data_IF_829975069558
#
_entry.id   IF_829975069558
#
_cell.length_a   1.000
_cell.length_b   1.000
_cell.length_c   1.000
_cell.angle_alpha   90.00
_cell.angle_beta   90.00
_cell.angle_gamma   90.00
#
_symmetry.space_group_name_H-M   'P 1'
#
loop_
_entity.id
_entity.type
_entity.pdbx_description
1 polymer ?
#
# COMPACT_ATOMS: atom_id res chain seq x y z
N UNK A 1 9.11 28.08 -0.76
CA UNK A 1 7.51 28.15 -0.54
C UNK A 1 6.21 28.37 -1.31
N UNK A 2 6.33 29.23 -2.41
CA UNK A 2 5.78 29.16 -3.38
C UNK A 2 5.21 27.98 -4.01
N UNK A 3 5.76 27.57 -4.86
CA UNK A 3 6.06 26.34 -5.29
C UNK A 3 5.08 24.95 -4.69
N UNK A 4 5.45 24.39 -3.80
CA UNK A 4 4.89 24.04 -2.70
C UNK A 4 3.35 23.70 -2.55
N UNK A 5 2.90 25.36 -2.08
CA UNK A 5 1.30 25.85 -2.38
C UNK A 5 1.04 25.37 -3.61
N UNK A 6 1.37 25.81 -4.91
CA UNK A 6 0.86 26.09 -5.77
C UNK A 6 0.65 24.29 -6.09
N UNK A 7 1.46 22.85 -6.25
CA UNK A 7 1.52 21.74 -6.29
C UNK A 7 0.23 21.34 -5.31
N UNK A 8 -0.15 21.74 -4.17
CA UNK A 8 -0.82 21.17 -3.09
C UNK A 8 -2.54 21.57 -3.58
N UNK A 9 -1.77 22.61 -3.94
CA UNK A 9 -3.85 23.64 -4.56
C UNK A 9 -3.70 22.61 -5.73
N UNK A 10 -2.96 22.56 -6.64
CA UNK A 10 -3.05 21.59 -7.78
C UNK A 10 -3.67 20.19 -7.68
N UNK A 11 -2.89 19.35 -6.81
CA UNK A 11 -3.65 18.13 -6.47
C UNK A 11 -4.84 18.14 -5.81
N UNK A 12 -4.82 19.40 -4.88
CA UNK A 12 -6.25 19.25 -4.23
C UNK A 12 -7.57 19.86 -5.40
N UNK A 13 -7.04 20.54 -6.14
CA UNK A 13 -7.82 20.63 -7.71
C UNK A 13 -8.66 19.32 -8.24
N UNK A 14 -7.21 18.59 -8.31
CA UNK A 14 -7.57 17.35 -9.46
C UNK A 14 -8.24 16.75 -8.10
N UNK A 15 -8.29 16.28 -6.97
CA UNK A 15 -9.02 15.41 -6.49
C UNK A 15 -10.46 16.21 -6.10
N UNK A 16 -10.52 16.89 -5.78
CA UNK A 16 -12.18 17.75 -6.03
C UNK A 16 -12.93 17.60 -7.75
N UNK A 17 -11.70 17.79 -8.78
CA UNK A 17 -12.50 17.19 -9.53
C UNK A 17 -12.61 16.14 -9.98
N UNK A 18 -12.08 15.31 -9.53
CA UNK A 18 -12.27 13.73 -9.41
C UNK A 18 -13.91 13.50 -8.30
N UNK A 19 -14.04 14.33 -7.62
CA UNK A 19 -14.90 13.44 -6.46
C UNK A 19 -16.68 14.57 -7.30
N UNK A 20 -16.25 15.33 -7.64
CA UNK A 20 -17.29 16.24 -8.69
C UNK A 20 -18.02 15.24 -9.81
N UNK A 21 -16.14 14.91 -10.27
CA UNK A 21 -17.06 13.95 -11.75
C UNK A 21 -17.60 12.56 -11.44
N UNK A 22 -17.33 12.32 -10.35
CA UNK A 22 -17.85 10.78 -9.79
C UNK A 22 -19.56 11.00 -9.18
N UNK A 23 -19.46 12.44 -8.63
CA UNK A 23 -21.08 12.94 -8.30
C UNK A 23 -22.09 13.26 -9.16
N UNK A 24 -21.72 14.04 -10.53
CA UNK A 24 -22.12 13.87 -11.70
C UNK A 24 -22.25 13.64 -12.62
N UNK A 25 -21.43 12.52 -12.81
CA UNK A 25 -21.66 11.18 -13.98
C UNK A 25 -21.71 9.66 -13.20
N UNK A 26 -23.05 9.35 -13.28
CA UNK A 26 -23.46 8.34 -12.50
C UNK A 26 -23.34 6.96 -12.93
N UNK A 27 -22.95 6.53 -14.10
CA UNK A 27 -22.76 4.91 -14.44
C UNK A 27 -21.54 4.68 -15.67
N UNK A 28 -21.46 5.31 -16.96
CA UNK A 28 -20.45 5.31 -17.52
C UNK A 28 -20.03 6.39 -18.57
N UNK A 29 -18.57 6.73 -18.34
CA UNK A 29 -18.31 7.90 -19.63
C UNK A 29 -17.64 6.79 -20.39
N UNK A 30 -18.20 7.13 -21.78
CA UNK A 30 -17.74 6.86 -22.93
C UNK A 30 -16.92 7.94 -23.53
N UNK A 31 -15.66 7.26 -23.79
CA UNK A 31 -14.40 8.00 -24.14
C UNK A 31 -14.55 7.78 -25.84
N UNK A 32 -15.01 8.58 -26.64
CA UNK A 32 -15.35 7.75 -28.07
C UNK A 32 -14.34 7.58 -28.52
N UNK A 33 -13.18 8.24 -28.60
CA UNK A 33 -11.93 8.18 -29.08
C UNK A 33 -10.74 7.64 -28.98
N UNK A 34 -11.11 6.53 -27.45
CA UNK A 34 -10.22 5.84 -26.65
C UNK A 34 -10.89 4.45 -27.05
N UNK A 35 -12.43 4.33 -27.67
CA UNK A 35 -12.72 2.61 -27.06
C UNK A 35 -13.73 2.24 -25.50
N UNK A 36 -13.13 3.33 -24.86
CA UNK A 36 -12.72 2.74 -23.65
C UNK A 36 -14.22 3.30 -22.95
N UNK A 37 -15.25 2.50 -22.24
CA UNK A 37 -16.40 2.24 -21.21
C UNK A 37 -15.73 2.76 -19.80
N UNK A 38 -15.53 3.74 -18.96
CA UNK A 38 -15.10 3.84 -17.66
C UNK A 38 -16.63 3.88 -16.70
N UNK A 39 -16.62 2.95 -16.29
CA UNK A 39 -17.43 3.00 -15.09
C UNK A 39 -16.92 3.55 -14.05
N UNK A 40 -17.31 4.51 -13.59
CA UNK A 40 -17.08 5.49 -12.09
C UNK A 40 -18.00 4.90 -11.62
N UNK A 41 -16.67 5.29 -10.05
CA UNK A 41 -17.22 4.86 -8.65
C UNK A 41 -18.99 5.83 -8.05
N UNK A 42 -19.43 5.16 -7.51
CA UNK A 42 -20.18 6.39 -6.83
C UNK A 42 -19.83 7.35 -6.11
N UNK A 43 -20.17 8.44 -5.81
CA UNK A 43 -19.73 9.22 -5.03
C UNK A 43 -19.27 8.88 -3.73
N UNK A 44 -20.04 7.46 -3.20
CA UNK A 44 -20.06 7.28 -1.28
C UNK A 44 -18.28 6.33 -2.00
N UNK A 45 -18.69 5.38 -2.82
CA UNK A 45 -17.39 4.60 -3.07
C UNK A 45 -16.26 5.55 -3.32
N UNK A 46 -16.47 7.02 -3.85
CA UNK A 46 -15.16 7.31 -4.00
C UNK A 46 -14.83 8.55 -2.92
N UNK A 47 -15.64 8.62 -2.48
CA UNK A 47 -15.34 9.16 -0.74
C UNK A 47 -14.57 7.94 0.30
N UNK A 48 -15.14 6.95 0.48
CA UNK A 48 -14.43 5.40 0.76
C UNK A 48 -13.30 5.91 0.76
N UNK A 49 -12.87 5.28 -0.70
CA UNK A 49 -11.70 5.48 -1.28
C UNK A 49 -10.91 6.28 -0.98
N UNK A 50 -11.14 7.28 -0.83
CA UNK A 50 -10.02 8.52 0.00
C UNK A 50 -9.64 8.50 1.39
N UNK A 51 -11.08 8.68 2.15
CA UNK A 51 -10.98 7.85 3.29
C UNK A 51 -9.64 6.55 3.82
N UNK A 52 -10.18 5.59 3.32
CA UNK A 52 -9.06 4.47 2.93
C UNK A 52 -7.36 4.81 2.67
N UNK A 53 -7.50 5.63 1.80
CA UNK A 53 -6.23 5.51 1.05
C UNK A 53 -5.79 6.81 2.13
N UNK A 54 -6.01 7.63 2.76
CA UNK A 54 -5.58 8.66 3.64
C UNK A 54 -5.19 8.30 4.85
N UNK A 55 -5.81 6.86 5.16
CA UNK A 55 -6.03 6.27 6.48
C UNK A 55 -4.58 5.75 6.15
N UNK A 56 -4.38 4.78 5.44
CA UNK A 56 -3.65 3.88 5.15
C UNK A 56 -1.95 4.46 4.88
N UNK A 57 -1.92 5.45 4.39
CA UNK A 57 -0.85 6.38 4.26
C UNK A 57 -1.08 7.21 5.41
N UNK A 58 -1.57 7.60 6.20
CA UNK A 58 -1.22 7.94 7.92
C UNK A 58 -0.60 6.85 8.16
N UNK A 59 -1.39 5.84 8.41
CA UNK A 59 -0.89 4.64 9.34
C UNK A 59 0.07 4.18 8.85
N UNK A 60 0.53 4.35 7.61
CA UNK A 60 2.11 3.66 7.12
C UNK A 60 3.12 4.36 8.30
N UNK A 61 2.86 5.92 7.50
CA UNK A 61 4.21 7.30 8.03
C UNK A 61 3.79 6.92 9.76
N UNK A 62 2.92 6.45 10.62
CA UNK A 62 3.20 6.41 11.47
C UNK A 62 3.89 5.66 12.57
N UNK A 63 3.41 4.14 11.61
CA UNK A 63 4.55 2.89 12.34
C UNK A 63 6.31 3.30 11.58
N UNK A 64 6.52 4.23 10.45
CA UNK A 64 8.07 4.67 10.41
C UNK A 64 7.94 5.76 11.49
N UNK A 65 7.28 6.51 11.86
CA UNK A 65 7.56 7.59 12.99
C UNK A 65 7.57 7.00 14.48
N UNK A 66 7.15 6.35 14.60
CA UNK A 66 7.35 5.19 16.21
C UNK A 66 7.70 4.48 16.37
N UNK A 67 9.02 4.07 14.92
CA UNK A 67 10.06 3.47 14.97
C UNK A 67 11.80 4.34 15.38
N UNK A 68 11.43 5.42 15.19
CA UNK A 68 12.40 6.58 15.47
C UNK A 68 12.67 6.24 16.69
N UNK A 69 13.79 6.81 16.73
CA UNK A 69 14.29 7.28 18.38
C UNK A 69 13.73 8.26 18.69
N UNK A 70 13.75 8.29 20.03
CA UNK A 70 12.97 9.28 20.76
C UNK A 70 13.95 10.74 20.84
N UNK A 71 13.05 11.85 20.24
CA UNK A 71 13.93 12.97 20.53
C UNK A 71 14.38 13.03 18.96
N UNK A 72 13.71 12.52 17.90
CA UNK A 72 14.21 12.92 16.38
C UNK A 72 13.59 14.18 16.32
N UNK A 73 12.80 14.79 16.95
CA UNK A 73 12.57 15.88 16.56
C UNK A 73 11.54 16.26 15.48
N UNK A 74 11.25 15.36 14.86
CA UNK A 74 10.01 15.42 13.31
C UNK A 74 8.69 14.78 14.47
N UNK A 75 7.91 16.03 14.08
CA UNK A 75 6.03 15.89 13.94
C UNK A 75 5.70 14.73 13.38
N UNK A 76 4.58 13.89 13.93
CA UNK A 76 3.66 13.05 13.62
C UNK A 76 3.02 13.29 12.18
N UNK A 77 2.43 14.78 11.92
CA UNK A 77 1.86 15.33 10.74
C UNK A 77 3.18 15.76 9.62
N UNK A 78 4.36 15.97 9.58
CA UNK A 78 5.32 16.66 9.39
C UNK A 78 6.09 15.09 8.80
N UNK A 79 6.18 13.94 9.89
CA UNK A 79 6.49 12.81 8.84
C UNK A 79 5.36 12.02 7.85
N UNK A 80 4.32 12.49 8.20
CA UNK A 80 3.22 12.50 7.08
C UNK A 80 3.37 12.78 5.71
N UNK A 81 3.51 13.71 6.01
CA UNK A 81 3.85 14.46 4.54
C UNK A 81 5.72 14.32 3.67
N UNK A 82 6.08 14.12 4.79
CA UNK A 82 7.86 13.50 4.41
C UNK A 82 7.33 12.45 3.43
N UNK A 83 7.04 11.35 4.40
CA UNK A 83 6.91 10.05 4.14
C UNK A 83 5.66 9.77 2.82
N UNK A 84 5.07 10.94 2.45
CA UNK A 84 3.99 11.29 1.05
C UNK A 84 4.76 11.23 0.32
N UNK A 85 5.71 12.60 0.38
CA UNK A 85 6.62 12.97 -0.82
C UNK A 85 7.64 11.95 -1.48
N UNK A 86 8.00 11.22 -0.13
CA UNK A 86 9.48 9.98 -0.60
C UNK A 86 8.29 9.12 -1.55
N UNK A 87 7.07 8.82 -1.17
CA UNK A 87 6.36 7.26 -1.50
C UNK A 87 6.45 7.75 -3.17
N UNK A 88 5.75 9.07 -3.43
CA UNK A 88 5.11 9.49 -4.66
C UNK A 88 6.80 9.57 -5.69
N UNK A 89 7.81 10.20 -4.99
CA UNK A 89 8.80 10.01 -6.12
C UNK A 89 9.51 8.66 -5.89
N UNK A 90 9.26 7.66 -4.89
CA UNK A 90 9.93 6.72 -5.35
C UNK A 90 8.88 5.55 -6.64
N UNK A 91 7.36 5.42 -6.25
CA UNK A 91 6.95 5.25 -7.19
C UNK A 91 7.14 6.31 -9.24
N UNK A 92 7.54 7.52 -8.83
CA UNK A 92 7.64 8.28 -10.15
C UNK A 92 8.86 7.57 -10.62
N UNK A 93 9.66 7.24 -9.45
CA UNK A 93 11.15 6.70 -10.27
C UNK A 93 10.99 5.08 -10.48
N UNK A 94 9.76 4.65 -10.84
CA UNK A 94 9.87 2.81 -11.32
C UNK A 94 10.54 2.52 -11.02
N UNK A 95 10.85 2.75 -9.73
CA UNK A 95 11.95 1.46 -9.24
C UNK A 95 11.28 0.18 -8.42
N UNK A 96 11.85 -0.43 -8.34
CA UNK A 96 10.60 -1.83 -8.01
C UNK A 96 10.70 -1.69 -6.83
N UNK A 97 9.53 -1.46 -5.78
CA UNK A 97 9.56 -1.73 -4.61
C UNK A 97 10.01 -0.04 -3.43
N UNK A 98 10.50 0.98 -4.78
CA UNK A 98 11.34 2.25 -4.01
C UNK A 98 12.16 2.05 -3.27
N UNK A 99 13.25 1.30 -3.63
CA UNK A 99 14.31 0.87 -2.80
C UNK A 99 15.09 1.86 -3.15
N UNK A 100 15.74 2.69 -2.23
CA UNK A 100 16.96 3.43 -2.23
C UNK A 100 16.42 4.81 -2.52
N UNK A 101 15.51 4.92 -3.76
CA UNK A 101 14.64 6.42 -3.42
C UNK A 101 13.98 6.68 -2.50
N UNK A 102 12.94 5.87 -1.59
CA UNK A 102 12.38 6.51 -0.90
C UNK A 102 13.36 6.33 0.36
N UNK A 103 14.38 5.46 0.97
CA UNK A 103 15.13 5.32 1.82
C UNK A 103 16.16 6.74 1.78
N UNK A 104 16.68 7.23 0.71
CA UNK A 104 17.56 8.36 0.10
C UNK A 104 16.79 9.39 1.02
N UNK A 105 15.36 9.80 0.55
CA UNK A 105 14.60 10.73 1.10
C UNK A 105 14.60 10.89 2.32
N UNK A 106 14.24 9.89 3.03
CA UNK A 106 13.96 9.75 4.52
C UNK A 106 15.40 9.73 5.42
N UNK A 107 16.20 9.40 5.05
CA UNK A 107 18.16 9.50 5.21
C UNK A 107 18.25 11.05 4.93
N UNK A 108 18.39 11.64 4.02
CA UNK A 108 18.51 13.14 3.23
C UNK A 108 17.54 13.76 4.54
N UNK A 109 16.24 13.75 4.79
CA UNK A 109 15.07 14.80 5.40
C UNK A 109 15.77 14.40 6.67
N UNK A 110 16.38 13.34 7.57
CA UNK A 110 16.27 13.22 8.96
C UNK A 110 17.77 13.37 9.55
N UNK A 111 18.93 13.16 8.80
CA UNK A 111 20.20 12.98 9.33
C UNK A 111 20.55 14.42 9.52
N UNK A 112 20.22 15.81 9.28
CA UNK A 112 20.62 16.43 10.22
C UNK A 112 20.46 16.24 11.66
N UNK A 113 19.18 16.02 12.22
CA UNK A 113 18.76 15.76 13.53
C UNK A 113 19.12 14.56 14.05
N UNK A 114 19.27 13.12 13.45
CA UNK A 114 19.37 11.87 13.54
C UNK A 114 20.41 10.96 12.49
N UNK A 115 20.96 10.26 13.77
CA UNK A 115 22.22 9.49 13.04
C UNK A 115 21.78 8.86 12.25
N UNK A 116 22.76 8.94 10.98
CA UNK A 116 22.25 8.01 9.90
C UNK A 116 22.26 6.09 10.16
N UNK A 117 22.72 6.00 10.72
CA UNK A 117 22.82 4.78 11.27
C UNK A 117 21.46 4.20 12.05
N UNK A 118 20.79 4.89 12.41
CA UNK A 118 19.47 4.86 13.37
C UNK A 118 18.48 5.16 12.21
N UNK A 119 18.78 6.11 11.29
CA UNK A 119 17.18 6.08 10.44
C UNK A 119 17.91 4.93 9.65
N UNK A 120 18.43 4.36 9.56
CA UNK A 120 19.18 2.96 8.06
C UNK A 120 18.29 2.25 8.90
N UNK A 121 18.43 1.82 10.38
CA UNK A 121 17.97 0.87 11.59
C UNK A 121 16.36 0.64 11.49
N UNK A 122 16.13 1.98 11.70
CA UNK A 122 14.47 2.44 11.34
C UNK A 122 13.91 1.58 10.00
N UNK A 123 14.36 2.24 9.16
CA UNK A 123 14.09 1.76 7.99
C UNK A 123 13.94 0.36 7.54
N UNK A 124 15.55 -0.32 7.62
CA UNK A 124 15.28 -2.03 7.68
C UNK A 124 14.10 -2.55 8.44
N UNK A 125 14.07 -2.02 9.69
CA UNK A 125 12.67 -2.38 10.54
C UNK A 125 11.44 -2.41 9.84
N UNK A 126 11.32 -1.50 9.43
CA UNK A 126 9.72 -0.78 8.59
C UNK A 126 9.74 -1.86 7.75
N UNK A 127 10.50 -2.20 6.77
CA UNK A 127 10.37 -2.87 5.62
C UNK A 127 10.38 -4.36 6.20
N UNK A 128 10.52 -4.47 7.02
CA UNK A 128 10.69 -6.10 8.34
C UNK A 128 9.13 -6.23 8.67
N UNK A 129 8.35 -5.11 9.16
CA UNK A 129 7.32 -4.83 9.35
C UNK A 129 6.60 -4.98 7.85
N UNK A 130 6.31 -4.23 7.37
CA UNK A 130 5.69 -3.68 5.71
C UNK A 130 5.76 -4.89 4.63
N UNK A 131 6.85 -5.48 4.53
CA UNK A 131 6.80 -6.43 3.23
C UNK A 131 7.10 -7.58 3.96
N UNK A 132 7.91 -8.32 4.88
CA UNK A 132 9.06 -9.56 4.99
C UNK A 132 7.86 -10.06 6.02
N UNK A 133 7.04 -9.19 6.80
CA UNK A 133 6.08 -9.68 8.07
C UNK A 133 4.92 -10.67 6.86
N UNK A 134 4.00 -9.74 6.18
CA UNK A 134 2.62 -9.49 5.78
C UNK A 134 3.47 -11.10 5.15
N UNK A 135 4.28 -10.96 4.00
CA UNK A 135 4.73 -12.05 3.11
C UNK A 135 5.25 -13.41 4.03
N UNK A 136 5.57 -13.86 5.23
CA UNK A 136 5.83 -14.73 5.75
C UNK A 136 4.47 -15.04 6.45
N UNK A 137 3.49 -14.36 6.60
CA UNK A 137 2.11 -14.67 7.15
C UNK A 137 1.26 -14.59 5.71
N UNK A 138 1.66 -14.47 4.56
CA UNK A 138 0.98 -15.11 3.52
C UNK A 138 1.44 -16.70 3.09
N UNK A 139 2.76 -16.48 3.61
CA UNK A 139 3.44 -18.03 2.72
C UNK A 139 3.27 -18.97 3.59
N UNK A 140 2.86 -18.92 4.92
CA UNK A 140 2.61 -20.03 5.91
C UNK A 140 1.04 -20.62 6.19
N UNK A 141 0.27 -19.39 5.72
CA UNK A 141 -0.71 -19.42 5.35
C UNK A 141 -1.48 -20.69 3.99
N UNK A 142 -0.65 -19.96 2.99
CA UNK A 142 -0.72 -20.56 1.71
C UNK A 142 -0.47 -22.23 2.34
N UNK A 143 0.85 -22.24 2.51
CA UNK A 143 1.61 -23.64 2.50
C UNK A 143 0.35 -24.18 3.70
N UNK A 144 -0.23 -23.87 4.70
CA UNK A 144 -1.41 -24.48 5.98
C UNK A 144 -2.39 -25.07 4.80
N UNK A 145 -2.73 -24.11 3.70
CA UNK A 145 -4.01 -24.23 2.98
C UNK A 145 -3.46 -25.35 1.78
N UNK A 146 -2.70 -25.51 1.32
CA UNK A 146 -1.99 -26.81 0.10
C UNK A 146 -1.60 -28.14 1.31
N UNK A 147 -1.18 -28.40 2.32
CA UNK A 147 -1.25 -29.06 3.01
C UNK A 147 -2.73 -30.01 3.37
N UNK A 148 -3.33 -29.14 4.04
CA UNK A 148 -5.00 -29.59 4.16
C UNK A 148 -5.60 -30.32 2.91
N UNK A 149 -5.46 -29.41 1.64
CA UNK A 149 -6.01 -29.89 0.09
C UNK A 149 -5.39 -31.18 0.07
N UNK A 150 -3.90 -31.32 -0.43
CA UNK A 150 -3.71 -32.91 -0.76
C UNK A 150 -4.41 -34.04 0.84
N UNK A 151 -4.37 -33.19 1.99
CA UNK A 151 -4.87 -34.73 2.90
C UNK A 151 -6.11 -35.04 2.54
N UNK A 152 -6.82 -33.76 1.95
CA UNK A 152 -8.41 -34.30 1.81
C UNK A 152 -8.64 -35.08 0.46
N UNK A 153 -7.59 -34.64 -0.66
CA UNK A 153 -7.53 -35.21 -1.89
C UNK A 153 -7.26 -37.00 -1.54
N UNK A 154 -6.11 -37.32 -0.87
CA UNK A 154 -5.35 -38.24 -0.98
C UNK A 154 -6.25 -39.42 0.63
N UNK A 155 -7.15 -38.52 0.98
CA UNK A 155 -8.51 -39.66 1.63
C UNK A 155 -9.29 -40.17 1.16
N UNK A 156 -9.75 -39.04 0.42
CA UNK A 156 -10.86 -39.38 -0.52
C UNK A 156 -10.64 -40.31 -1.86
N UNK A 157 -9.36 -40.57 -2.52
CA UNK A 157 -8.52 -41.31 -3.40
C UNK A 157 -8.73 -42.81 -2.77
N UNK A 158 -8.15 -42.74 -1.59
CA UNK A 158 -7.93 -44.15 -0.46
C UNK A 158 -9.98 -44.51 -0.43
N UNK A 159 -10.80 -43.81 0.02
CA UNK A 159 -11.97 -44.18 -0.20
C UNK A 159 -12.60 -44.49 -1.42
N UNK A 160 -12.43 -44.03 -2.45
CA UNK A 160 -12.90 -44.60 -3.86
C UNK A 160 -11.69 -45.80 -4.01
N UNK A 161 -10.75 -46.45 -4.01
CA UNK A 161 -10.66 -47.62 -4.37
C UNK A 161 -10.69 -48.70 -3.01
N UNK A 162 -10.69 -48.41 -1.76
CA UNK A 162 -12.07 -49.13 -1.17
C UNK A 162 -13.16 -49.73 -1.11
N UNK A 163 -13.43 -48.85 -1.64
CA UNK A 163 -15.18 -49.26 -2.67
C UNK A 163 -15.07 -49.96 -4.03
N UNK A 164 -14.33 -49.94 -4.80
CA UNK A 164 -14.21 -50.47 -5.89
C UNK A 164 -13.83 -52.40 -5.38
N UNK A 165 -12.89 -52.23 -4.47
CA UNK A 165 -12.54 -53.49 -3.81
C UNK A 165 -13.69 -54.55 -3.03
N UNK A 166 -14.75 -53.96 -3.13
CA UNK A 166 -15.84 -54.34 -2.21
C UNK A 166 -16.84 -55.12 -3.08
N UNK A 167 -16.98 -54.16 -4.39
CA UNK A 167 -18.14 -54.48 -5.94
C UNK A 167 -17.73 -55.37 -6.48
N UNK A 168 -16.19 -55.90 -6.23
CA UNK A 168 -15.92 -57.31 -7.68
C UNK A 168 -15.13 -58.56 -6.59
#
# INVERSE_FOLDING_TARGET
>A
PGMARGLGVGLLGVLLGYLVLCARVRRTLKVPRLHLEVSLPTLRQALEQVGVSCLDWSLAAMVLWVLLPAGSGISPPSMVALFAVAQLVGIASQVPGGLGVFDSIILAALTPGVPASMVLGTLVVYRIVYYLLPFAVAAVLLLGHELAQHRGQAAELRARLGRRRQEG
#
